data_IF_634142605933
#
_entry.id   IF_634142605933
#
_cell.length_a   1.000
_cell.length_b   1.000
_cell.length_c   1.000
_cell.angle_alpha   90.00
_cell.angle_beta   90.00
_cell.angle_gamma   90.00
#
_symmetry.space_group_name_H-M   'P 1'
#
loop_
_entity.id
_entity.type
_entity.pdbx_description
1 polymer ?
#
# COMPACT_ATOMS: atom_id res chain seq x y z
N UNK A 1 -27.17 16.85 -55.38
CA UNK A 1 -27.68 17.94 -55.38
C UNK A 1 -29.45 17.91 -54.68
N UNK A 2 -30.08 17.51 -55.42
CA UNK A 2 -32.05 16.96 -53.95
C UNK A 2 -31.37 16.87 -52.49
N UNK A 3 -30.64 15.87 -52.85
CA UNK A 3 -30.65 15.13 -51.12
C UNK A 3 -30.18 16.45 -50.54
N UNK A 4 -28.83 17.33 -51.30
CA UNK A 4 -27.99 18.07 -50.28
C UNK A 4 -29.98 18.85 -49.59
N UNK A 5 -30.21 19.68 -50.48
CA UNK A 5 -31.08 20.22 -50.09
C UNK A 5 -32.44 19.72 -48.83
N UNK A 6 -32.80 18.42 -49.67
CA UNK A 6 -33.30 17.62 -48.84
C UNK A 6 -33.30 17.66 -46.91
N UNK A 7 -31.66 17.43 -46.75
CA UNK A 7 -31.30 17.41 -45.71
C UNK A 7 -31.23 18.65 -44.89
N UNK A 8 -30.71 19.65 -45.83
CA UNK A 8 -30.88 21.08 -44.85
C UNK A 8 -31.97 21.32 -44.85
N UNK A 9 -32.99 20.80 -45.36
CA UNK A 9 -34.55 21.50 -45.00
C UNK A 9 -34.79 20.60 -43.62
N UNK A 10 -34.30 19.53 -43.32
CA UNK A 10 -34.76 18.57 -42.71
C UNK A 10 -33.94 19.13 -41.16
N UNK A 11 -32.84 19.56 -41.56
CA UNK A 11 -32.63 20.29 -40.25
C UNK A 11 -32.66 21.91 -40.03
N UNK A 12 -33.47 22.26 -40.26
CA UNK A 12 -34.25 23.92 -40.31
C UNK A 12 -35.66 23.35 -39.18
N UNK A 13 -35.71 22.27 -40.15
CA UNK A 13 -37.22 21.62 -38.81
C UNK A 13 -36.95 21.13 -37.29
N UNK A 14 -35.55 20.64 -37.56
CA UNK A 14 -35.28 20.35 -35.88
C UNK A 14 -34.56 21.35 -35.41
N UNK A 15 -34.87 22.40 -36.09
CA UNK A 15 -34.62 23.69 -35.13
C UNK A 15 -33.33 23.84 -35.07
N UNK A 16 -32.53 23.46 -35.90
CA UNK A 16 -30.76 24.41 -36.04
C UNK A 16 -30.63 25.22 -36.42
N UNK A 17 -29.71 26.15 -36.31
CA UNK A 17 -29.72 27.48 -36.44
C UNK A 17 -29.19 27.85 -38.09
N UNK A 18 -29.78 28.29 -38.62
CA UNK A 18 -30.18 28.36 -40.52
C UNK A 18 -28.70 28.86 -41.06
N UNK A 19 -28.06 29.81 -40.30
CA UNK A 19 -26.41 30.56 -40.83
C UNK A 19 -25.42 29.69 -40.46
N UNK A 20 -25.47 28.69 -39.70
CA UNK A 20 -24.55 27.19 -39.01
C UNK A 20 -24.78 26.63 -40.39
N UNK A 21 -25.95 26.03 -40.35
CA UNK A 21 -26.14 25.08 -41.59
C UNK A 21 -25.94 25.58 -42.72
N UNK A 22 -26.51 26.79 -43.43
CA UNK A 22 -25.46 27.30 -44.62
C UNK A 22 -24.25 27.25 -44.69
N UNK A 23 -23.48 28.02 -43.52
CA UNK A 23 -22.26 27.86 -43.60
C UNK A 23 -21.15 26.24 -43.66
N UNK A 24 -21.93 25.43 -42.71
CA UNK A 24 -21.07 23.65 -42.84
C UNK A 24 -21.71 23.28 -44.42
N UNK A 25 -22.71 23.61 -45.07
CA UNK A 25 -23.07 22.93 -46.42
C UNK A 25 -22.07 23.50 -47.56
N UNK A 26 -21.97 25.34 -47.56
CA UNK A 26 -21.06 25.51 -48.03
C UNK A 26 -19.26 25.59 -47.99
N UNK A 27 -19.24 25.27 -47.04
CA UNK A 27 -18.08 24.81 -46.62
C UNK A 27 -17.75 23.27 -47.17
N UNK A 28 -18.70 22.46 -47.12
CA UNK A 28 -18.50 21.01 -47.58
C UNK A 28 -18.81 21.13 -49.36
N UNK A 29 -19.36 21.78 -49.72
CA UNK A 29 -19.52 22.18 -51.17
C UNK A 29 -18.27 22.29 -51.75
N UNK A 30 -17.63 23.37 -51.04
CA UNK A 30 -15.81 24.16 -51.51
C UNK A 30 -14.60 22.99 -51.24
N UNK A 31 -14.98 21.64 -50.74
CA UNK A 31 -13.98 20.90 -50.60
C UNK A 31 -14.37 19.83 -51.87
N UNK A 32 -13.04 19.45 -52.33
CA UNK A 32 -12.63 18.66 -53.87
C UNK A 32 -13.02 16.87 -53.40
N UNK A 33 -13.89 16.68 -54.39
CA UNK A 33 -13.83 14.62 -53.90
C UNK A 33 -12.23 14.02 -54.07
N UNK A 34 -11.50 14.52 -54.83
CA UNK A 34 -10.11 13.87 -54.54
C UNK A 34 -9.51 14.49 -53.23
N UNK A 35 -9.64 15.77 -52.60
CA UNK A 35 -9.06 16.37 -51.32
C UNK A 35 -9.55 15.50 -49.85
N UNK A 36 -10.75 14.95 -50.27
CA UNK A 36 -11.49 14.38 -49.41
C UNK A 36 -11.43 12.71 -49.01
N UNK A 37 -10.81 11.81 -50.16
CA UNK A 37 -10.54 10.72 -50.65
C UNK A 37 -9.27 10.77 -50.53
N UNK A 38 -8.20 11.01 -49.73
CA UNK A 38 -6.60 11.21 -49.31
C UNK A 38 -6.83 10.70 -47.99
N UNK A 39 -6.08 9.84 -47.66
CA UNK A 39 -6.13 9.30 -46.30
C UNK A 39 -5.50 10.29 -45.50
N UNK A 40 -5.74 10.80 -44.44
CA UNK A 40 -5.20 11.92 -43.42
C UNK A 40 -4.20 10.91 -42.75
N UNK A 41 -3.43 11.29 -42.24
CA UNK A 41 -2.29 10.66 -41.32
C UNK A 41 -2.49 11.24 -40.21
N UNK A 42 -2.48 9.75 -39.43
CA UNK A 42 -3.44 9.92 -37.84
C UNK A 42 -2.07 9.88 -37.09
N UNK A 43 -1.48 10.99 -36.77
CA UNK A 43 -0.48 10.64 -36.02
C UNK A 43 -0.88 9.75 -34.59
N UNK A 44 -0.25 8.79 -34.36
CA UNK A 44 -0.83 7.72 -33.06
C UNK A 44 -0.11 8.62 -31.93
N UNK A 45 -0.80 9.38 -30.75
CA UNK A 45 -0.34 9.83 -29.82
C UNK A 45 -0.56 9.13 -28.64
N UNK A 46 0.38 8.62 -27.48
CA UNK A 46 -0.07 8.18 -26.10
C UNK A 46 -0.95 8.36 -26.02
N UNK A 47 -2.23 8.13 -25.23
CA UNK A 47 -3.23 8.99 -24.34
C UNK A 47 -3.30 8.26 -23.48
N UNK A 48 -3.16 8.91 -21.79
CA UNK A 48 -3.46 8.29 -20.69
C UNK A 48 -5.16 8.64 -20.38
N UNK A 49 -6.49 8.27 -20.04
CA UNK A 49 -7.50 8.26 -19.59
C UNK A 49 -7.24 8.14 -17.84
N UNK A 50 -7.29 9.71 -17.60
CA UNK A 50 -7.88 9.64 -15.80
C UNK A 50 -9.37 9.55 -15.84
N UNK A 51 -9.63 8.25 -15.42
CA UNK A 51 -11.06 7.69 -15.00
C UNK A 51 -11.62 8.38 -13.79
N UNK A 52 -12.64 8.87 -14.10
CA UNK A 52 -13.14 9.57 -13.10
C UNK A 52 -15.09 9.26 -13.43
N UNK A 53 -15.61 9.38 -12.06
CA UNK A 53 -17.34 9.62 -11.99
C UNK A 53 -17.65 10.86 -12.40
N UNK A 54 -18.43 10.70 -13.54
CA UNK A 54 -19.31 11.94 -14.21
C UNK A 54 -19.98 12.60 -12.97
N UNK A 55 -19.91 13.57 -11.68
CA UNK A 55 -20.86 14.71 -11.40
C UNK A 55 -21.29 16.26 -11.98
N UNK A 56 -22.40 16.36 -12.28
CA UNK A 56 -22.58 17.89 -12.90
C UNK A 56 -22.36 18.76 -11.80
N UNK A 57 -22.35 18.33 -10.43
CA UNK A 57 -21.97 19.19 -9.69
C UNK A 57 -20.61 19.75 -9.71
N UNK A 58 -19.40 19.13 -10.20
CA UNK A 58 -18.00 19.15 -10.40
C UNK A 58 -17.26 20.37 -11.23
N UNK A 59 -16.26 21.01 -11.14
CA UNK A 59 -15.78 22.04 -12.01
C UNK A 59 -15.22 21.28 -13.33
N UNK A 60 -15.24 21.75 -14.71
CA UNK A 60 -14.64 21.46 -15.42
C UNK A 60 -13.22 20.64 -15.06
N UNK A 61 -13.02 19.72 -14.91
CA UNK A 61 -11.73 18.57 -14.66
C UNK A 61 -10.67 18.96 -16.03
N UNK A 62 -10.88 19.19 -16.92
CA UNK A 62 -10.10 19.19 -18.02
C UNK A 62 -9.39 20.60 -18.13
N UNK A 63 -10.20 22.13 -17.48
CA UNK A 63 -9.42 22.95 -17.59
C UNK A 63 -8.92 23.23 -16.43
N UNK A 64 -9.24 22.31 -15.25
CA UNK A 64 -8.39 22.15 -13.60
C UNK A 64 -6.54 21.65 -14.40
N UNK A 65 -7.06 20.42 -15.17
CA UNK A 65 -5.84 19.38 -15.61
C UNK A 65 -5.03 20.56 -16.44
N UNK A 66 -5.59 21.37 -17.15
CA UNK A 66 -5.01 22.31 -18.12
C UNK A 66 -4.13 23.70 -17.12
N UNK A 67 -4.95 23.85 -16.25
CA UNK A 67 -4.80 24.79 -15.45
C UNK A 67 -3.03 24.56 -14.50
N UNK A 68 -3.32 23.05 -14.23
CA UNK A 68 -1.99 22.35 -13.21
C UNK A 68 -1.35 21.66 -13.76
N UNK A 69 -1.12 21.49 -15.34
CA UNK A 69 -0.50 20.50 -16.03
C UNK A 69 0.96 20.42 -15.67
N UNK A 70 1.54 21.89 -15.56
CA UNK A 70 2.81 22.43 -15.34
C UNK A 70 3.63 21.58 -13.84
N UNK A 71 2.71 21.92 -12.80
CA UNK A 71 3.04 20.73 -11.55
C UNK A 71 3.75 19.22 -12.08
N UNK A 72 3.05 18.98 -12.92
CA UNK A 72 3.26 17.58 -13.19
C UNK A 72 4.85 17.01 -14.21
N UNK A 73 5.04 18.53 -14.39
CA UNK A 73 6.22 18.62 -15.22
C UNK A 73 7.49 19.62 -15.01
N UNK A 74 7.37 19.56 -13.76
CA UNK A 74 8.32 20.18 -12.73
C UNK A 74 9.48 18.96 -12.05
N UNK A 75 9.22 17.76 -12.29
CA UNK A 75 9.65 16.41 -12.31
C UNK A 75 9.67 15.75 -13.94
N UNK A 76 11.20 16.30 -14.12
CA UNK A 76 11.24 15.79 -15.58
C UNK A 76 11.30 14.16 -15.89
N UNK A 77 10.96 13.49 -15.51
CA UNK A 77 11.02 11.64 -14.95
C UNK A 77 9.17 11.33 -15.68
N UNK A 78 8.39 12.55 -14.79
CA UNK A 78 6.95 12.72 -15.04
C UNK A 78 6.47 13.28 -16.62
N UNK A 79 7.25 13.91 -17.06
CA UNK A 79 7.64 14.36 -18.30
C UNK A 79 7.81 13.30 -19.98
N UNK A 80 7.92 12.32 -19.42
CA UNK A 80 8.82 11.34 -20.35
C UNK A 80 7.57 10.32 -19.98
N UNK A 81 7.25 10.19 -18.98
CA UNK A 81 5.83 9.21 -19.09
C UNK A 81 4.93 9.40 -19.66
N UNK A 82 4.48 10.91 -19.28
CA UNK A 82 3.14 11.67 -19.61
C UNK A 82 3.34 12.92 -20.30
N UNK A 83 3.80 12.23 -22.15
CA UNK A 83 4.07 13.99 -22.74
C UNK A 83 2.76 14.58 -22.59
N UNK A 84 2.91 15.67 -23.14
CA UNK A 84 1.87 16.48 -23.02
C UNK A 84 0.74 17.04 -23.80
N UNK A 85 -0.35 16.66 -23.42
CA UNK A 85 -1.62 16.23 -24.05
C UNK A 85 -1.99 15.19 -23.98
N UNK A 86 -1.05 14.24 -23.27
CA UNK A 86 -1.50 12.94 -23.27
C UNK A 86 -2.55 12.19 -22.54
N UNK A 87 -2.58 13.46 -21.19
CA UNK A 87 -3.57 13.01 -20.74
C UNK A 87 -4.67 13.48 -20.61
N UNK A 88 -5.89 12.51 -21.16
CA UNK A 88 -7.33 12.63 -20.84
C UNK A 88 -8.31 12.62 -19.91
N UNK A 89 -9.11 13.75 -19.20
CA UNK A 89 -10.19 13.24 -18.63
C UNK A 89 -11.05 12.08 -19.08
N UNK A 90 -11.66 11.26 -18.70
CA UNK A 90 -12.41 10.18 -18.79
C UNK A 90 -13.68 10.43 -17.87
N UNK A 91 -14.81 10.25 -18.43
CA UNK A 91 -15.61 9.67 -17.31
C UNK A 91 -16.41 8.66 -16.92
N UNK A 92 -16.77 7.89 -16.18
CA UNK A 92 -17.53 6.54 -16.10
C UNK A 92 -19.18 7.34 -15.87
N UNK A 93 -20.30 6.74 -15.76
CA UNK A 93 -21.20 7.22 -14.64
C UNK A 93 -21.34 6.92 -13.26
N UNK A 94 -21.89 8.00 -12.61
CA UNK A 94 -22.14 7.58 -11.35
C UNK A 94 -23.17 6.32 -11.21
N UNK A 95 -22.84 5.69 -10.00
CA UNK A 95 -23.68 4.26 -9.51
C UNK A 95 -25.39 5.21 -9.31
N UNK A 96 -26.35 4.43 -10.23
CA UNK A 96 -27.44 4.30 -9.81
C UNK A 96 -28.26 4.23 -8.34
N UNK A 97 -28.82 4.75 -7.39
CA UNK A 97 -29.79 3.88 -6.54
C UNK A 97 -29.65 2.76 -6.38
N UNK A 98 -30.26 2.28 -7.84
CA UNK A 98 -30.84 0.57 -7.53
C UNK A 98 -28.89 -0.02 -7.39
N UNK A 99 -27.73 0.12 -8.54
CA UNK A 99 -26.69 -0.39 -7.91
C UNK A 99 -25.95 -0.17 -7.02
N UNK A 100 -26.50 1.01 -5.98
CA UNK A 100 -26.55 1.65 -4.34
C UNK A 100 -26.65 0.65 -3.60
N UNK A 101 -28.25 0.49 -4.12
CA UNK A 101 -28.77 -0.75 -2.74
C UNK A 101 -29.08 -1.81 -2.82
N UNK A 102 -29.30 -1.85 -4.17
CA UNK A 102 -29.29 -3.79 -4.52
C UNK A 102 -28.37 -4.16 -5.75
N UNK A 103 -26.99 -3.99 -5.53
CA UNK A 103 -26.02 -4.70 -6.62
C UNK A 103 -26.69 -6.02 -6.71
N UNK A 104 -26.46 -6.11 -8.21
CA UNK A 104 -26.56 -7.11 -9.37
C UNK A 104 -25.43 -8.59 -8.86
N UNK A 105 -24.64 -8.06 -8.12
CA UNK A 105 -23.89 -9.34 -7.42
C UNK A 105 -23.60 -8.50 -6.10
N UNK A 106 -24.12 -9.66 -5.18
CA UNK A 106 -23.60 -9.21 -3.79
C UNK A 106 -22.46 -8.75 -3.73
N UNK A 107 -21.80 -7.37 -3.07
CA UNK A 107 -20.45 -7.53 -2.59
C UNK A 107 -20.19 -8.86 -1.51
N UNK A 108 -19.97 -9.54 -2.52
CA UNK A 108 -19.57 -10.78 -1.20
C UNK A 108 -18.25 -9.68 -0.53
N UNK A 109 -18.62 -9.38 0.56
CA UNK A 109 -18.04 -9.52 2.00
C UNK A 109 -17.46 -11.46 2.32
N UNK A 110 -17.01 -11.87 1.02
CA UNK A 110 -16.19 -12.67 0.99
C UNK A 110 -15.46 -12.00 1.90
N UNK A 111 -14.92 -12.14 3.17
CA UNK A 111 -13.28 -11.98 3.46
C UNK A 111 -12.91 -13.10 2.86
N UNK A 112 -11.87 -12.19 1.34
CA UNK A 112 -10.84 -12.19 1.49
C UNK A 112 -9.86 -11.22 2.54
N UNK A 113 -9.09 -12.26 3.79
CA UNK A 113 -8.27 -12.35 4.51
C UNK A 113 -8.43 -10.37 4.40
N UNK A 114 -8.94 -9.82 5.60
CA UNK A 114 -9.00 -8.14 4.92
C UNK A 114 -7.19 -8.02 5.12
N UNK A 115 -6.51 -7.89 4.17
CA UNK A 115 -5.23 -7.70 4.00
C UNK A 115 -4.86 -5.95 4.14
N UNK A 116 -5.42 -5.39 4.20
CA UNK A 116 -6.00 -4.20 4.33
C UNK A 116 -6.00 -3.85 6.06
N UNK A 117 -6.25 -4.66 6.70
CA UNK A 117 -6.60 -4.39 8.44
C UNK A 117 -5.46 -4.40 8.98
N UNK A 118 -5.16 -3.45 9.57
CA UNK A 118 -3.55 -3.00 10.32
C UNK A 118 -3.84 -4.10 11.77
N UNK A 119 -2.71 -4.68 11.51
CA UNK A 119 -2.68 -5.69 12.86
C UNK A 119 -1.61 -6.68 12.45
N UNK A 120 -1.62 -8.01 13.36
CA UNK A 120 -0.50 -9.09 13.75
C UNK A 120 -2.08 -10.17 13.27
N UNK A 121 -1.77 -10.97 12.06
CA UNK A 121 -3.00 -12.05 12.30
C UNK A 121 -2.08 -13.43 12.54
N UNK A 122 -2.30 -14.60 13.01
CA UNK A 122 -1.90 -15.70 13.16
C UNK A 122 -2.53 -16.24 11.69
N UNK A 123 -1.27 -17.41 11.27
CA UNK A 123 -1.80 -18.23 10.35
C UNK A 123 -2.72 -19.79 10.76
N UNK A 124 -3.83 -20.22 9.88
CA UNK A 124 -4.39 -21.60 9.88
C UNK A 124 -3.54 -22.38 9.74
N UNK A 125 -2.26 -22.49 9.56
CA UNK A 125 -1.61 -23.81 9.86
C UNK A 125 -0.90 -24.08 11.02
N UNK A 126 -0.41 -25.34 10.92
CA UNK A 126 0.31 -26.09 12.16
C UNK A 126 1.93 -25.44 11.85
N UNK A 127 1.68 -24.16 12.42
CA UNK A 127 2.70 -23.13 13.09
C UNK A 127 3.08 -22.96 14.60
N UNK A 128 4.07 -23.75 14.78
CA UNK A 128 4.61 -23.26 16.10
C UNK A 128 4.42 -21.70 17.11
N UNK A 129 4.69 -21.05 16.09
CA UNK A 129 5.00 -19.81 16.87
C UNK A 129 3.17 -19.38 17.01
N UNK A 130 1.93 -19.21 16.08
CA UNK A 130 1.12 -19.32 16.02
C UNK A 130 -0.38 -19.69 17.25
N UNK A 131 0.49 -21.08 17.37
CA UNK A 131 -0.45 -21.98 18.24
C UNK A 131 0.30 -21.26 19.68
N UNK A 132 1.72 -21.56 19.99
CA UNK A 132 1.86 -21.31 21.11
C UNK A 132 2.44 -20.10 21.50
N UNK A 133 2.69 -19.03 20.70
CA UNK A 133 3.76 -18.19 21.38
C UNK A 133 2.85 -16.77 20.59
N UNK A 134 2.06 -16.75 19.90
CA UNK A 134 1.55 -15.39 19.45
C UNK A 134 -0.25 -15.32 19.29
N UNK A 135 -0.66 -14.54 19.80
CA UNK A 135 -2.15 -14.08 19.39
C UNK A 135 -1.96 -12.92 18.54
N UNK A 136 -3.22 -13.28 17.88
CA UNK A 136 -3.81 -12.60 16.76
C UNK A 136 -3.73 -10.65 17.44
N UNK A 137 -3.28 -9.88 16.86
CA UNK A 137 -3.58 -8.29 18.06
C UNK A 137 -3.67 -7.02 17.01
N UNK A 138 -4.06 -6.18 17.35
CA UNK A 138 -4.21 -5.08 17.11
C UNK A 138 -3.36 -4.12 17.14
N UNK A 139 -2.88 -4.26 18.83
CA UNK A 139 -2.31 -3.54 19.66
C UNK A 139 -1.05 -3.86 20.77
N UNK A 140 0.18 -3.56 20.70
CA UNK A 140 0.70 -3.85 21.83
C UNK A 140 1.65 -2.74 22.83
N UNK A 141 1.49 -2.85 24.16
CA UNK A 141 1.99 -2.50 25.66
C UNK A 141 3.14 -2.09 25.55
N UNK A 142 3.60 -1.57 26.27
CA UNK A 142 5.05 -1.08 26.86
C UNK A 142 4.63 -1.48 27.96
N UNK A 143 5.71 -2.66 28.65
CA UNK A 143 5.65 -3.02 29.87
C UNK A 143 5.97 -2.27 31.25
N UNK A 144 7.25 -1.40 30.87
CA UNK A 144 7.35 -0.25 31.29
C UNK A 144 6.89 0.52 31.95
N UNK A 145 5.66 1.58 30.65
CA UNK A 145 4.97 2.45 31.03
C UNK A 145 3.73 2.42 31.34
N UNK A 146 3.06 1.10 30.66
CA UNK A 146 2.00 0.80 30.57
C UNK A 146 0.75 1.25 29.12
N UNK A 147 1.98 2.05 28.09
CA UNK A 147 1.08 3.16 27.35
C UNK A 147 1.45 1.68 26.16
N UNK A 148 -0.02 1.85 25.43
CA UNK A 148 -0.29 1.00 24.24
C UNK A 148 0.03 1.92 22.60
N UNK A 149 0.05 1.02 21.89
CA UNK A 149 0.66 1.19 20.38
C UNK A 149 0.05 0.44 19.42
N UNK A 150 -0.43 1.07 18.19
CA UNK A 150 -1.32 0.36 17.43
C UNK A 150 -0.14 -0.27 16.26
N UNK A 151 -0.69 -1.36 15.65
CA UNK A 151 0.09 -2.13 14.48
C UNK A 151 -0.46 -1.43 13.58
N UNK A 152 0.15 -0.63 12.70
CA UNK A 152 -0.20 -0.11 11.63
C UNK A 152 -0.51 -1.12 9.98
N UNK A 153 0.69 -2.07 9.91
CA UNK A 153 0.60 -2.29 8.93
C UNK A 153 -0.40 -3.98 9.29
N UNK A 154 -0.27 -4.99 7.53
CA UNK A 154 -1.06 -5.84 7.93
C UNK A 154 0.36 -6.66 7.80
N UNK A 155 0.41 -7.38 9.08
CA UNK A 155 1.40 -8.43 9.41
C UNK A 155 1.06 -9.98 9.53
N UNK A 156 1.82 -10.64 9.43
CA UNK A 156 1.61 -12.47 9.84
C UNK A 156 3.04 -13.09 9.63
N UNK A 157 2.86 -14.36 10.34
CA UNK A 157 3.98 -15.46 10.68
C UNK A 157 4.71 -15.09 9.62
N UNK A 158 4.53 -15.25 8.31
CA UNK A 158 5.36 -15.37 6.53
C UNK A 158 5.99 -14.10 6.47
N UNK A 159 5.58 -12.79 7.33
CA UNK A 159 6.44 -11.34 6.91
C UNK A 159 7.80 -11.16 6.71
N UNK A 160 8.81 -10.93 6.08
CA UNK A 160 10.06 -10.42 6.46
C UNK A 160 10.34 -9.10 6.68
N UNK A 161 11.43 -8.74 6.67
CA UNK A 161 11.44 -7.66 7.08
C UNK A 161 11.08 -6.81 8.12
N UNK A 162 10.94 -7.33 9.30
CA UNK A 162 9.71 -7.10 10.36
C UNK A 162 10.64 -6.62 11.93
N UNK A 163 10.16 -5.57 12.49
CA UNK A 163 10.26 -5.36 13.98
C UNK A 163 9.64 -6.12 15.11
N UNK A 164 9.97 -6.77 16.07
CA UNK A 164 9.52 -7.36 16.86
C UNK A 164 9.47 -7.36 18.42
N UNK A 165 9.08 -7.38 19.01
CA UNK A 165 8.30 -7.11 20.52
C UNK A 165 8.57 -8.82 21.39
N UNK A 166 9.39 -9.12 22.03
CA UNK A 166 9.46 -10.02 22.92
C UNK A 166 9.55 -9.87 24.14
N UNK A 167 7.77 -10.14 24.86
CA UNK A 167 7.52 -10.40 26.08
C UNK A 167 7.93 -11.73 26.88
N UNK A 168 8.75 -11.70 28.36
CA UNK A 168 8.91 -12.31 29.33
C UNK A 168 7.29 -12.23 30.14
N UNK A 169 6.45 -12.80 30.20
CA UNK A 169 5.10 -12.57 31.16
C UNK A 169 5.46 -12.94 32.28
N UNK A 170 6.29 -13.62 32.54
CA UNK A 170 6.98 -13.96 34.46
C UNK A 170 7.50 -12.66 34.79
N UNK A 171 8.76 -12.33 34.44
CA UNK A 171 9.18 -10.95 35.06
C UNK A 171 8.62 -9.72 34.18
N UNK A 172 7.49 -9.78 33.50
CA UNK A 172 7.21 -8.06 32.84
C UNK A 172 8.23 -7.46 32.28
N UNK A 173 9.47 -8.02 31.20
CA UNK A 173 10.41 -7.16 30.96
C UNK A 173 10.22 -8.03 29.30
N UNK A 174 10.70 -7.01 28.77
CA UNK A 174 10.92 -6.96 27.20
C UNK A 174 12.08 -6.77 26.20
N UNK A 175 11.63 -7.66 25.18
CA UNK A 175 12.95 -7.52 24.41
C UNK A 175 12.68 -6.91 23.20
N UNK A 176 13.16 -5.86 22.14
CA UNK A 176 13.12 -5.33 20.75
C UNK A 176 13.96 -6.37 20.07
N UNK A 177 13.83 -6.67 18.86
CA UNK A 177 14.59 -6.96 17.85
C UNK A 177 14.09 -6.72 16.70
N UNK A 178 15.04 -7.12 15.34
CA UNK A 178 14.40 -6.90 13.78
C UNK A 178 15.17 -8.48 13.39
N UNK A 179 14.09 -8.60 12.22
CA UNK A 179 14.57 -9.90 11.12
C UNK A 179 14.88 -9.51 9.82
N UNK A 180 15.42 -9.75 8.90
CA UNK A 180 15.33 -9.83 7.43
C UNK A 180 14.33 -11.38 6.73
N UNK A 181 14.50 -12.11 7.60
CA UNK A 181 14.05 -13.84 7.39
C UNK A 181 12.46 -13.14 7.63
N UNK A 182 11.62 -14.48 7.32
CA UNK A 182 10.36 -14.69 7.74
C UNK A 182 9.99 -14.61 9.28
N UNK A 183 8.97 -14.28 10.01
CA UNK A 183 9.39 -13.76 11.66
C UNK A 183 9.10 -15.03 11.90
N UNK A 184 8.13 -16.34 11.41
CA UNK A 184 8.45 -17.79 12.18
C UNK A 184 9.31 -18.42 12.21
N UNK A 185 10.77 -17.91 10.90
CA UNK A 185 12.04 -18.47 11.26
C UNK A 185 12.53 -17.74 12.00
N UNK A 186 12.69 -16.38 12.60
CA UNK A 186 13.40 -15.92 13.70
C UNK A 186 12.70 -16.13 14.55
N UNK A 187 11.84 -16.54 15.22
CA UNK A 187 11.02 -17.49 16.27
C UNK A 187 11.76 -18.31 16.60
N UNK A 188 11.82 -19.81 15.75
CA UNK A 188 11.89 -20.82 15.80
C UNK A 188 13.95 -21.03 16.36
N UNK A 189 14.91 -19.55 15.52
CA UNK A 189 16.29 -19.57 15.93
C UNK A 189 16.62 -19.01 17.18
N UNK A 190 15.61 -18.24 18.30
CA UNK A 190 15.31 -18.13 19.35
C UNK A 190 14.75 -19.36 20.73
N UNK A 191 13.69 -19.97 20.16
CA UNK A 191 13.28 -21.11 20.54
C UNK A 191 14.67 -22.09 20.83
N UNK A 192 15.07 -22.59 20.22
CA UNK A 192 16.07 -23.36 19.67
C UNK A 192 17.72 -22.61 20.67
N UNK A 193 18.08 -21.21 20.28
CA UNK A 193 18.88 -20.67 21.26
C UNK A 193 18.88 -20.84 22.53
N UNK A 194 17.27 -21.02 23.05
CA UNK A 194 16.53 -21.18 24.25
C UNK A 194 16.84 -22.70 24.83
N UNK A 195 16.65 -23.32 24.36
CA UNK A 195 16.79 -24.70 24.41
C UNK A 195 18.22 -25.56 24.33
N UNK A 196 19.14 -24.79 23.55
CA UNK A 196 20.49 -24.93 23.37
C UNK A 196 21.72 -24.31 24.35
N UNK A 197 20.54 -23.45 25.44
CA UNK A 197 21.42 -22.61 26.48
C UNK A 197 22.54 -21.91 25.56
N UNK A 198 22.13 -20.96 24.42
CA UNK A 198 23.40 -20.07 23.20
C UNK A 198 23.49 -18.82 24.51
N UNK A 199 24.34 -18.51 25.01
CA UNK A 199 25.37 -17.81 26.30
C UNK A 199 25.17 -16.12 24.95
N UNK A 200 25.03 -16.54 23.59
CA UNK A 200 25.32 -14.99 23.18
C UNK A 200 24.11 -14.38 22.77
N UNK A 201 22.99 -15.58 23.25
CA UNK A 201 21.66 -14.66 23.08
C UNK A 201 20.99 -14.18 24.38
N UNK A 202 21.21 -12.73 24.18
CA UNK A 202 20.25 -12.45 25.57
C UNK A 202 18.70 -12.99 25.61
N UNK A 203 18.30 -13.10 25.41
CA UNK A 203 16.76 -13.31 25.36
C UNK A 203 16.92 -15.32 26.04
N UNK A 204 17.98 -15.92 25.49
CA UNK A 204 18.32 -16.89 26.29
C UNK A 204 18.94 -17.15 27.03
N UNK A 205 19.88 -16.41 27.30
CA UNK A 205 20.99 -16.36 29.13
C UNK A 205 19.69 -15.99 29.91
N UNK A 206 18.28 -15.12 29.69
CA UNK A 206 17.20 -14.89 30.72
C UNK A 206 16.65 -16.11 30.87
N UNK A 207 16.06 -16.69 29.84
CA UNK A 207 15.53 -17.92 30.10
C UNK A 207 15.91 -18.61 30.69
N UNK A 208 17.17 -19.23 30.37
CA UNK A 208 18.01 -20.21 31.15
C UNK A 208 18.48 -19.90 32.84
N UNK A 209 18.48 -18.19 33.08
CA UNK A 209 19.23 -18.10 33.97
C UNK A 209 18.11 -18.22 35.62
N UNK A 210 17.25 -17.76 35.15
CA UNK A 210 15.80 -17.76 36.04
C UNK A 210 14.94 -18.52 35.33
N UNK A 211 14.60 -20.07 36.32
CA UNK A 211 13.83 -21.16 36.21
C UNK A 211 12.01 -20.59 35.57
N UNK A 212 11.91 -20.40 34.31
CA UNK A 212 11.25 -19.92 33.21
C UNK A 212 10.70 -21.08 32.31
N UNK A 213 9.24 -21.33 31.72
CA UNK A 213 8.73 -21.81 30.85
C UNK A 213 8.97 -21.11 29.74
N UNK A 214 9.32 -22.12 28.92
CA UNK A 214 9.09 -21.29 27.29
C UNK A 214 7.42 -20.29 27.07
N UNK A 215 6.47 -20.93 27.59
CA UNK A 215 5.02 -20.90 28.08
C UNK A 215 5.01 -19.18 28.58
N UNK A 216 6.36 -18.87 29.02
CA UNK A 216 5.88 -17.84 29.65
C UNK A 216 6.83 -16.29 28.36
N UNK A 217 6.76 -17.23 27.44
CA UNK A 217 7.40 -16.33 25.99
C UNK A 217 6.31 -15.79 25.04
N UNK A 218 5.98 -14.53 24.86
CA UNK A 218 5.21 -13.88 24.03
C UNK A 218 5.80 -13.04 23.02
N UNK A 219 5.71 -13.27 21.20
CA UNK A 219 6.29 -12.96 20.88
C UNK A 219 5.15 -12.66 19.42
N UNK A 220 5.62 -11.11 19.55
CA UNK A 220 4.49 -10.13 18.08
C UNK A 220 5.56 -9.55 17.57
N UNK A 221 5.17 -9.46 16.13
CA UNK A 221 5.66 -8.22 14.97
C UNK A 221 5.26 -7.18 15.02
N UNK A 222 5.94 -6.08 15.51
CA UNK A 222 5.04 -4.61 15.78
C UNK A 222 5.30 -3.57 14.37
N UNK A 223 6.36 -4.02 13.50
CA UNK A 223 6.48 -2.57 12.17
C UNK A 223 6.95 -3.73 11.21
N UNK A 224 6.18 -3.86 10.38
CA UNK A 224 6.71 -3.91 8.86
C UNK A 224 8.18 -2.89 8.00
N UNK A 225 9.38 -3.29 7.64
CA UNK A 225 9.87 -2.22 6.37
C UNK A 225 9.64 -2.89 4.73
N UNK A 226 8.74 -1.69 4.32
CA UNK A 226 8.47 -2.24 2.94
C UNK A 226 9.27 -2.21 1.88
N UNK A 227 10.08 -0.67 2.49
CA UNK A 227 11.11 -0.22 1.14
C UNK A 227 12.19 -1.29 1.23
N UNK A 228 12.80 -1.18 -0.20
CA UNK A 228 13.84 -2.21 -0.60
C UNK A 228 15.11 -1.63 -0.30
N UNK A 229 15.01 0.13 -0.70
CA UNK A 229 16.81 0.70 -0.17
C UNK A 229 17.18 0.55 1.31
N UNK A 230 18.31 0.35 1.13
CA UNK A 230 18.89 0.07 2.79
C UNK A 230 18.00 -0.36 3.65
N UNK A 231 17.38 -1.89 3.42
CA UNK A 231 16.68 -2.16 4.23
C UNK A 231 17.35 -2.73 5.56
N UNK A 232 18.53 -2.98 5.50
CA UNK A 232 19.20 -3.48 6.88
C UNK A 232 19.28 -2.27 7.54
N UNK A 233 19.62 -0.97 7.17
CA UNK A 233 19.79 0.09 8.08
C UNK A 233 18.35 0.68 7.95
N UNK A 234 17.54 0.54 7.49
CA UNK A 234 16.44 0.75 8.37
C UNK A 234 15.38 0.09 9.36
N UNK A 235 16.14 -1.23 9.37
CA UNK A 235 15.78 -2.21 10.72
C UNK A 235 16.43 -1.66 11.44
N UNK A 236 17.53 -1.47 11.48
CA UNK A 236 18.62 -1.03 12.41
C UNK A 236 17.94 0.24 13.23
N UNK A 237 17.51 1.51 12.73
CA UNK A 237 17.11 2.63 12.47
C UNK A 237 15.76 2.65 13.39
N UNK A 238 15.14 1.67 13.09
CA UNK A 238 13.53 0.91 13.84
C UNK A 238 13.80 0.48 14.79
N UNK A 239 14.57 -0.64 14.67
CA UNK A 239 15.26 -1.61 16.25
C UNK A 239 15.10 -0.31 17.02
N UNK A 240 16.18 0.64 16.74
CA UNK A 240 16.71 1.03 18.32
C UNK A 240 15.65 2.68 18.36
N UNK A 241 14.50 2.99 17.60
CA UNK A 241 13.48 3.55 17.87
C UNK A 241 12.92 2.78 18.87
N UNK A 242 12.08 1.74 18.91
CA UNK A 242 11.14 0.85 19.43
C UNK A 242 11.69 0.74 20.75
N UNK A 243 13.36 0.16 20.90
CA UNK A 243 14.41 -0.08 21.96
C UNK A 243 14.13 1.65 23.08
N UNK A 244 14.23 2.39 22.12
CA UNK A 244 14.10 3.38 22.94
C UNK A 244 12.35 3.88 23.36
N UNK A 245 11.50 3.66 22.52
CA UNK A 245 10.15 3.99 22.61
C UNK A 245 9.47 3.04 24.13
N UNK A 246 10.02 2.00 24.22
CA UNK A 246 9.70 0.63 24.50
C UNK A 246 10.22 0.58 25.92
N UNK A 247 11.38 1.27 26.11
CA UNK A 247 12.04 1.55 27.32
C UNK A 247 12.83 0.08 27.72
N UNK A 248 13.21 -0.71 26.71
CA UNK A 248 13.88 -2.37 26.83
C UNK A 248 15.15 -2.44 26.81
N UNK A 249 15.58 -1.46 27.19
CA UNK A 249 17.32 -1.77 27.83
C UNK A 249 17.45 -1.93 29.48
N UNK A 250 18.59 -2.73 29.29
CA UNK A 250 18.45 -2.94 30.77
C UNK A 250 19.57 -1.68 31.45
N UNK A 251 18.72 -1.75 32.51
CA UNK A 251 18.09 -2.88 33.55
C UNK A 251 16.18 -3.07 33.22
N UNK A 252 15.69 -2.09 32.78
CA UNK A 252 14.50 -1.96 32.27
C UNK A 252 13.78 -2.68 31.53
N UNK A 253 14.54 -3.43 30.64
CA UNK A 253 14.48 -4.84 29.21
C UNK A 253 15.02 -5.26 29.47
N UNK A 254 15.55 -6.26 28.47
CA UNK A 254 16.84 -7.09 27.94
C UNK A 254 17.48 -6.68 27.08
N UNK A 255 17.18 -5.61 26.49
CA UNK A 255 18.34 -5.22 24.93
C UNK A 255 19.79 -4.71 25.90
N UNK A 256 20.71 -4.74 25.39
CA UNK A 256 21.88 -3.99 25.67
C UNK A 256 22.26 -3.17 24.95
N UNK A 257 22.78 -2.24 25.31
CA UNK A 257 23.66 -0.41 24.58
C UNK A 257 24.62 -0.95 23.59
N UNK A 258 25.39 -2.30 23.56
CA UNK A 258 26.22 -3.04 22.85
C UNK A 258 25.84 -3.48 22.14
N UNK A 259 24.81 -4.32 22.01
CA UNK A 259 24.06 -5.01 20.71
C UNK A 259 23.28 -3.85 19.98
N UNK A 260 23.65 -2.24 20.56
CA UNK A 260 22.54 -1.35 19.56
C UNK A 260 23.80 -0.94 18.39
N UNK A 261 25.08 -1.34 18.51
CA UNK A 261 26.39 -1.12 17.80
C UNK A 261 26.44 -1.81 16.90
N UNK A 262 26.57 -3.18 17.44
CA UNK A 262 26.71 -4.53 16.18
C UNK A 262 27.18 -4.72 14.96
N UNK A 263 27.69 -4.59 13.76
CA UNK A 263 27.57 -5.16 12.25
C UNK A 263 27.13 -6.20 12.15
N UNK A 264 27.15 -7.30 13.08
CA UNK A 264 26.94 -8.73 12.91
C UNK A 264 25.65 -9.35 13.16
N UNK A 265 24.91 -8.20 13.68
CA UNK A 265 23.65 -8.45 14.12
C UNK A 265 22.44 -9.22 12.83
N UNK A 266 22.84 -8.64 11.88
CA UNK A 266 21.21 -9.02 10.81
C UNK A 266 22.00 -10.29 9.84
N UNK A 267 23.02 -11.16 10.46
CA UNK A 267 23.70 -12.22 9.38
C UNK A 267 23.42 -13.40 10.67
N UNK A 268 22.54 -13.95 10.69
CA UNK A 268 21.94 -14.95 10.43
C UNK A 268 20.83 -15.73 9.42
N UNK A 269 21.65 -15.84 8.24
CA UNK A 269 21.45 -16.77 6.81
C UNK A 269 21.50 -18.12 7.74
N UNK A 270 20.69 -18.44 7.46
CA UNK A 270 20.84 -20.65 7.56
C UNK A 270 22.05 -20.85 8.02
#
# INVERSE_FOLDING_TARGET
>A
MKRCQDYKHYLLQQGYNPKLIDKQFHRATSLSQDDLLKPKSQITKKVYPLVLDFNPILPNISKILKKHIKLLYTLPTLKEIFPEGSIIPAYRRTKNLKELVAPSKFKNKCPLPDLTSPGFFTCNNKCDLCQNYSSSSRIFYCAATGRSYYIKQYITCTTKNVIYLLTCSKCNVQYIGSTSTEFKVRFRNHKSHMLTNKKTCVVATHFNHTPHELTDLAFLPIERITDTIETNKKLLSREIYWTAQLRTIFPYGLNKRNELNSKKRINFAP
#
